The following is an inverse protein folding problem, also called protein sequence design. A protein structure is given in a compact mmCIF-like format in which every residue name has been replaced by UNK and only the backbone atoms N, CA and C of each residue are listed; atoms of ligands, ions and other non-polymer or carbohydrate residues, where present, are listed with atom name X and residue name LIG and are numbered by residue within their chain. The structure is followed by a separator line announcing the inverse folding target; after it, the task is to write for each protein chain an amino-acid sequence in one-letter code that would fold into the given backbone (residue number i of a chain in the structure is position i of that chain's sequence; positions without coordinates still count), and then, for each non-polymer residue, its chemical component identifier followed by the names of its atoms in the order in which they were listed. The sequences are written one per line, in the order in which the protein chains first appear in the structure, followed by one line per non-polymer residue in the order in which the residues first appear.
data_IF_603099101337
#
_entry.id   IF_603099101337
#
_cell.length_a   1.000
_cell.length_b   1.000
_cell.length_c   1.000
_cell.angle_alpha   90.00
_cell.angle_beta   90.00
_cell.angle_gamma   90.00
#
_symmetry.space_group_name_H-M   'P 1'
#
loop_
_entity.id
_entity.type
_entity.pdbx_description
1 polymer ?
#
# COMPACT_ATOMS: atom_id res chain seq x y z
N UNK A 1 13.96 3.46 -35.44
CA UNK A 1 13.09 3.02 -33.71
C UNK A 1 12.10 4.39 -33.70
N UNK A 2 11.03 4.26 -33.08
CA UNK A 2 9.84 4.84 -32.92
C UNK A 2 10.05 5.15 -31.02
N UNK A 3 9.54 6.01 -30.32
CA UNK A 3 9.67 6.08 -29.26
C UNK A 3 9.09 4.91 -28.35
N UNK A 4 7.83 4.31 -29.20
CA UNK A 4 7.42 3.10 -28.70
C UNK A 4 8.16 1.95 -28.55
N UNK A 5 8.90 1.75 -29.65
CA UNK A 5 9.80 0.54 -29.91
C UNK A 5 10.90 1.08 -28.66
N UNK A 6 11.18 1.81 -28.51
CA UNK A 6 12.62 2.57 -27.33
C UNK A 6 11.82 2.44 -26.23
N UNK A 7 10.25 2.66 -26.00
CA UNK A 7 9.79 2.41 -24.58
C UNK A 7 9.66 0.28 -24.42
N UNK A 8 9.52 0.00 -25.30
CA UNK A 8 9.74 -1.85 -24.86
C UNK A 8 10.53 -2.12 -24.68
N UNK A 9 11.49 -1.78 -25.56
CA UNK A 9 13.00 -2.08 -25.12
C UNK A 9 13.85 -2.05 -23.76
N UNK A 10 12.97 -0.72 -23.20
CA UNK A 10 13.50 0.13 -21.82
C UNK A 10 12.90 -0.87 -20.65
N UNK A 11 11.55 -1.14 -20.95
CA UNK A 11 10.81 -2.33 -20.33
C UNK A 11 11.09 -3.75 -20.12
N UNK A 12 11.39 -3.92 -21.43
CA UNK A 12 12.42 -5.47 -21.44
C UNK A 12 13.51 -5.93 -20.70
N UNK A 13 14.70 -4.54 -20.70
CA UNK A 13 15.82 -4.30 -20.35
C UNK A 13 15.68 -4.29 -19.04
N UNK A 14 14.53 -4.12 -18.21
CA UNK A 14 13.85 -3.55 -16.60
C UNK A 14 14.60 -2.22 -16.46
N UNK A 15 14.28 -1.31 -17.54
CA UNK A 15 14.82 0.05 -17.34
C UNK A 15 13.38 0.92 -16.27
N UNK A 16 12.99 0.40 -16.96
CA UNK A 16 11.52 1.42 -17.23
C UNK A 16 10.28 -0.40 -16.52
N UNK A 17 10.20 -0.41 -14.81
CA UNK A 17 9.81 -1.37 -14.17
C UNK A 17 8.45 -0.44 -14.04
N UNK A 18 7.49 -1.26 -14.08
CA UNK A 18 5.92 -0.73 -14.44
C UNK A 18 5.13 -2.13 -13.57
N UNK A 19 4.19 -2.10 -12.61
CA UNK A 19 4.01 -2.68 -11.94
C UNK A 19 2.15 -2.67 -13.16
N UNK A 20 2.06 -3.62 -13.52
CA UNK A 20 0.35 -4.21 -14.70
C UNK A 20 -0.15 -5.18 -13.77
N UNK A 21 -1.19 -4.45 -13.36
CA UNK A 21 -2.15 -5.04 -12.71
C UNK A 21 -3.42 -5.66 -13.47
N UNK A 22 -3.77 -7.17 -13.31
CA UNK A 22 -4.31 -8.30 -13.75
C UNK A 22 -5.62 -7.97 -13.32
N UNK A 23 -6.70 -7.04 -13.83
CA UNK A 23 -8.28 -7.53 -13.55
C UNK A 23 -8.93 -9.10 -13.04
N UNK A 24 -9.44 -9.23 -12.02
CA UNK A 24 -9.81 -10.37 -11.11
C UNK A 24 -11.17 -10.93 -11.94
N UNK A 25 -11.36 -10.27 -13.22
CA UNK A 25 -12.65 -10.60 -13.57
C UNK A 25 -14.23 -10.85 -12.33
N UNK A 26 -14.08 -10.48 -11.39
CA UNK A 26 -15.03 -10.28 -10.22
C UNK A 26 -15.43 -9.21 -10.37
N UNK A 27 -16.96 -9.16 -10.18
CA UNK A 27 -17.39 -7.70 -9.81
C UNK A 27 -17.02 -7.25 -8.48
N UNK A 28 -17.09 -5.84 -8.04
CA UNK A 28 -16.93 -4.98 -6.94
C UNK A 28 -17.99 -5.65 -5.92
N UNK A 29 -19.25 -5.44 -6.57
CA UNK A 29 -20.39 -5.90 -5.76
C UNK A 29 -21.03 -6.65 -5.34
N UNK A 30 -20.29 -8.12 -6.28
CA UNK A 30 -20.20 -9.33 -5.29
C UNK A 30 -19.30 -9.93 -4.31
N UNK A 31 -17.84 -8.76 -4.18
CA UNK A 31 -17.28 -8.71 -3.03
C UNK A 31 -17.59 -8.34 -1.57
N UNK A 32 -18.53 -7.02 -2.11
CA UNK A 32 -19.22 -6.51 -1.26
C UNK A 32 -19.51 -6.88 0.29
N UNK A 33 -20.50 -8.09 -0.11
CA UNK A 33 -21.15 -8.72 1.09
C UNK A 33 -20.25 -9.39 1.51
N UNK A 34 -19.23 -10.08 0.95
CA UNK A 34 -18.15 -11.04 1.29
C UNK A 34 -16.96 -10.10 2.64
N UNK A 35 -16.97 -8.37 2.13
CA UNK A 35 -16.43 -7.38 3.22
C UNK A 35 -17.20 -7.75 4.24
N UNK A 36 -18.16 -7.64 4.32
CA UNK A 36 -18.99 -7.37 5.61
C UNK A 36 -18.82 -8.66 6.49
N UNK A 37 -19.37 -9.97 5.80
CA UNK A 37 -19.03 -11.01 6.30
C UNK A 37 -17.27 -11.22 7.30
N UNK A 38 -16.97 -10.82 6.68
CA UNK A 38 -15.13 -11.19 6.61
C UNK A 38 -15.07 -9.78 7.92
N UNK A 39 -15.45 -8.37 7.36
CA UNK A 39 -15.50 -7.78 8.66
C UNK A 39 -15.96 -7.89 10.08
N UNK A 40 -17.27 -8.75 10.48
CA UNK A 40 -17.85 -9.15 11.39
C UNK A 40 -16.88 -10.10 12.00
N UNK A 41 -16.20 -10.88 11.82
CA UNK A 41 -15.17 -12.07 12.09
C UNK A 41 -14.33 -11.12 13.22
N UNK A 42 -13.87 -9.80 12.46
CA UNK A 42 -12.71 -8.94 13.46
C UNK A 42 -13.74 -8.21 14.51
N UNK A 43 -15.09 -7.75 14.02
CA UNK A 43 -15.82 -6.60 15.06
C UNK A 43 -17.20 -7.13 14.61
N UNK A 44 -17.42 -7.56 15.70
CA UNK A 44 -19.29 -8.25 15.37
C UNK A 44 -20.41 -7.57 14.73
N UNK A 45 -20.00 -6.08 15.28
CA UNK A 45 -20.91 -4.62 14.87
C UNK A 45 -20.36 -4.66 13.71
N UNK A 46 -19.50 -4.82 12.67
CA UNK A 46 -19.23 -4.35 11.62
C UNK A 46 -20.00 -4.21 10.32
N UNK A 47 -20.62 -3.28 10.23
CA UNK A 47 -21.26 -2.63 8.99
C UNK A 47 -20.60 -2.20 7.75
N UNK A 48 -21.07 -1.53 6.32
CA UNK A 48 -20.86 -1.14 5.47
C UNK A 48 -22.13 -0.36 5.47
N UNK A 49 -21.57 1.41 5.44
CA UNK A 49 -22.42 2.44 5.58
C UNK A 49 -22.06 4.15 4.96
N UNK A 50 -22.61 4.94 4.62
CA UNK A 50 -22.26 6.23 4.25
C UNK A 50 -21.20 6.15 4.37
N UNK A 51 -20.39 6.75 5.45
CA UNK A 51 -18.99 7.15 6.27
C UNK A 51 -17.64 6.22 5.72
N UNK A 52 -18.27 5.10 5.40
CA UNK A 52 -16.89 4.02 4.95
C UNK A 52 -17.29 3.83 3.47
N UNK A 53 -18.64 3.14 3.36
CA UNK A 53 -18.59 2.96 1.81
C UNK A 53 -17.65 3.05 0.56
N UNK A 54 -17.40 4.47 0.35
CA UNK A 54 -16.59 4.93 -0.76
C UNK A 54 -15.10 4.32 -0.47
N UNK A 55 -14.67 4.88 0.43
CA UNK A 55 -13.16 3.94 0.70
C UNK A 55 -13.19 2.22 0.91
N UNK A 56 -14.58 1.79 1.33
CA UNK A 56 -14.38 0.57 0.61
C UNK A 56 -14.38 -0.02 -0.64
N UNK A 57 -15.24 0.61 -1.31
CA UNK A 57 -15.54 0.54 -2.59
C UNK A 57 -14.75 0.78 -3.55
N UNK A 58 -13.71 1.52 -3.39
CA UNK A 58 -12.56 2.01 -3.88
C UNK A 58 -10.92 0.99 -3.54
N UNK A 59 -11.05 0.71 -2.07
CA UNK A 59 -10.13 -0.33 -1.92
C UNK A 59 -9.94 -1.35 -2.38
N UNK A 60 -11.42 -1.94 -2.97
CA UNK A 60 -12.18 -3.48 -3.51
C UNK A 60 -10.92 -3.06 -4.90
N UNK A 61 -11.97 -2.15 -5.27
CA UNK A 61 -11.72 -1.94 -6.72
C UNK A 61 -9.93 -2.11 -7.04
N UNK A 62 -9.51 -1.34 -6.34
CA UNK A 62 -7.93 -1.11 -6.53
C UNK A 62 -7.93 -3.33 -6.30
N UNK A 63 -8.15 -3.73 -5.64
CA UNK A 63 -7.51 -4.80 -4.69
C UNK A 63 -8.02 -5.99 -6.45
N UNK A 64 -9.29 -5.62 -6.86
CA UNK A 64 -9.76 -6.40 -8.06
C UNK A 64 -8.82 -6.36 -9.36
N UNK A 65 -8.49 -4.99 -9.23
CA UNK A 65 -7.65 -4.14 -10.72
C UNK A 65 -8.79 -3.60 -11.43
N UNK A 66 -9.96 -2.68 -11.03
CA UNK A 66 -11.18 -2.51 -11.66
C UNK A 66 -10.39 -0.88 -12.11
N UNK A 67 -10.58 -0.52 -13.21
CA UNK A 67 -9.72 0.46 -13.65
C UNK A 67 -11.07 1.75 -13.46
N UNK A 68 -12.13 1.49 -12.91
CA UNK A 68 -13.42 2.59 -12.59
C UNK A 68 -12.82 2.84 -10.97
N UNK A 69 -11.67 2.62 -10.17
CA UNK A 69 -11.29 2.57 -8.97
C UNK A 69 -11.31 4.37 -9.07
N UNK A 70 -11.71 5.15 -7.96
CA UNK A 70 -11.09 6.18 -7.41
C UNK A 70 -10.24 6.59 -6.35
N UNK A 71 -9.91 7.56 -6.05
CA UNK A 71 -8.88 8.18 -5.15
C UNK A 71 -9.15 9.89 -4.71
N UNK A 72 -8.97 9.67 -3.49
CA UNK A 72 -9.36 11.15 -2.98
C UNK A 72 -7.76 12.42 -3.20
N UNK A 73 -8.57 13.03 -3.97
CA UNK A 73 -7.39 14.27 -4.46
C UNK A 73 -7.11 14.59 -2.58
N UNK A 74 -5.49 14.23 -2.49
CA UNK A 74 -4.79 15.11 -1.52
C UNK A 74 -4.93 16.01 -0.77
N UNK A 75 -5.55 17.31 -1.29
CA UNK A 75 -6.28 17.90 -0.45
C UNK A 75 -7.62 18.15 -0.54
N UNK A 76 -8.40 16.80 -0.55
CA UNK A 76 -9.88 16.44 0.16
C UNK A 76 -10.60 16.75 -0.32
N UNK A 77 -10.76 17.91 -1.86
CA UNK A 77 -11.48 18.72 -2.28
C UNK A 77 -12.52 17.92 -3.12
N UNK A 78 -12.15 16.37 -3.74
CA UNK A 78 -12.76 16.11 -5.31
C UNK A 78 -11.82 14.63 -5.01
N UNK A 79 -12.83 13.66 -5.97
CA UNK A 79 -11.88 12.20 -6.14
C UNK A 79 -11.36 12.34 -7.47
N UNK A 80 -10.35 11.43 -8.10
CA UNK A 80 -9.51 11.42 -9.00
C UNK A 80 -9.68 10.27 -9.67
N UNK A 81 -8.98 10.11 -10.89
CA UNK A 81 -8.65 8.58 -10.98
C UNK A 81 -8.03 7.96 -10.44
N UNK A 82 -7.70 6.79 -9.89
CA UNK A 82 -6.73 6.23 -9.40
C UNK A 82 -6.07 5.21 -10.03
N UNK A 83 -4.59 5.29 -9.69
CA UNK A 83 -3.75 4.56 -10.17
C UNK A 83 -3.19 2.82 -9.99
N UNK A 84 -3.71 2.25 -10.39
CA UNK A 84 -3.76 0.82 -10.03
C UNK A 84 -2.84 -0.06 -10.36
N UNK A 85 -1.30 1.20 -10.49
CA UNK A 85 0.28 1.01 -10.14
C UNK A 85 0.61 1.28 -9.01
N UNK A 86 0.10 2.26 -7.84
CA UNK A 86 0.17 2.58 -6.49
C UNK A 86 -0.60 1.74 -5.16
N UNK A 87 0.11 1.89 -4.65
CA UNK A 87 -0.40 1.60 -3.53
C UNK A 87 -1.86 2.57 -2.65
N UNK A 88 -1.73 2.49 -1.80
CA UNK A 88 -2.70 2.68 -0.93
C UNK A 88 -2.30 3.40 0.19
N UNK A 89 -2.87 4.88 0.64
CA UNK A 89 -2.41 4.94 2.14
C UNK A 89 -3.76 5.63 2.45
N UNK A 90 -4.56 5.07 3.23
CA UNK A 90 -5.63 5.11 4.10
C UNK A 90 -5.57 5.91 5.56
N UNK A 91 -6.09 7.10 5.15
CA UNK A 91 -6.10 8.67 6.22
C UNK A 91 -7.37 8.28 6.65
N UNK A 92 -7.41 9.14 8.07
CA UNK A 92 -8.93 9.18 8.44
C UNK A 92 -8.62 9.49 10.54
N UNK A 93 -9.22 9.94 11.14
CA UNK A 93 -9.38 9.99 12.52
C UNK A 93 -9.31 8.74 12.76
N UNK A 94 -8.67 8.91 14.38
CA UNK A 94 -8.55 7.43 15.24
C UNK A 94 -10.36 7.29 15.33
N UNK A 95 -9.94 5.66 15.48
CA UNK A 95 -11.18 4.67 15.55
C UNK A 95 -12.40 4.80 14.41
N UNK A 96 -11.63 5.41 13.30
CA UNK A 96 -12.82 4.84 12.22
C UNK A 96 -12.44 3.16 11.08
N UNK A 97 -11.60 2.80 11.82
CA UNK A 97 -11.66 1.36 10.78
C UNK A 97 -10.02 1.10 9.99
N UNK A 98 -9.44 2.45 10.24
CA UNK A 98 -8.78 1.79 8.67
C UNK A 98 -7.95 0.75 8.98
N UNK A 99 -6.77 0.20 10.40
CA UNK A 99 -6.68 -0.74 10.36
C UNK A 99 -7.48 -2.33 9.85
N UNK A 100 -8.87 -2.25 10.08
CA UNK A 100 -9.66 -3.45 9.76
C UNK A 100 -9.88 -3.27 8.36
N UNK A 101 -10.15 -1.81 7.75
CA UNK A 101 -9.98 -1.81 6.69
C UNK A 101 -8.69 -2.80 5.74
N UNK A 102 -7.34 -2.35 6.08
CA UNK A 102 -5.99 -3.08 5.67
C UNK A 102 -6.21 -4.73 5.83
N UNK A 103 -6.77 -5.48 7.26
CA UNK A 103 -6.97 -7.07 7.43
C UNK A 103 -8.30 -7.23 6.67
N UNK A 104 -8.85 -6.67 6.33
CA UNK A 104 -10.56 -7.05 5.22
C UNK A 104 -9.36 -7.53 4.04
N UNK A 105 -8.79 -6.54 3.51
CA UNK A 105 -8.10 -6.30 2.40
C UNK A 105 -6.89 -7.46 1.62
N UNK A 106 -5.97 -7.71 3.03
CA UNK A 106 -5.75 -8.84 3.42
C UNK A 106 -6.17 -10.06 3.11
N UNK A 107 -7.14 -10.30 4.25
CA UNK A 107 -8.37 -11.33 3.76
C UNK A 107 -8.50 -11.93 2.72
N UNK A 108 -9.05 -11.02 1.68
CA UNK A 108 -9.50 -11.03 0.20
C UNK A 108 -8.45 -11.22 -0.27
N UNK A 109 -7.18 -10.43 -0.48
CA UNK A 109 -6.44 -10.83 -1.16
C UNK A 109 -5.55 -12.18 -1.37
N UNK A 110 -5.78 -12.51 -0.09
CA UNK A 110 -5.49 -14.01 0.61
C UNK A 110 -6.49 -15.26 -0.19
N UNK A 111 -8.09 -15.13 -0.16
CA UNK A 111 -9.04 -15.66 -0.57
C UNK A 111 -8.95 -15.59 -2.54
N UNK A 112 -9.05 -14.48 -2.46
CA UNK A 112 -8.81 -14.46 -4.01
C UNK A 112 -8.30 -14.51 -5.14
N UNK A 113 -6.62 -14.25 -4.09
CA UNK A 113 -5.40 -14.00 -5.27
C UNK A 113 -5.61 -13.34 -5.99
N UNK A 114 -5.68 -12.08 -6.05
CA UNK A 114 -5.31 -11.44 -7.55
C UNK A 114 -4.17 -11.21 -7.64
N UNK A 115 -3.62 -10.88 -9.01
CA UNK A 115 -2.56 -11.30 -9.77
C UNK A 115 -1.84 -9.73 -10.32
N UNK A 116 -0.77 -9.69 -10.07
CA UNK A 116 0.10 -8.47 -10.80
C UNK A 116 1.01 -9.05 -11.73
N UNK A 117 1.79 -8.45 -12.78
CA UNK A 117 2.97 -8.72 -13.37
C UNK A 117 3.41 -7.44 -13.25
N UNK A 118 4.89 -8.31 -12.50
CA UNK A 118 6.15 -7.89 -12.55
C UNK A 118 7.62 -7.71 -13.01
N UNK A 119 8.71 -7.26 -13.16
CA UNK A 119 9.95 -7.75 -13.37
C UNK A 119 10.89 -8.00 -12.73
N UNK A 120 11.37 -9.33 -13.00
CA UNK A 120 11.98 -10.23 -12.46
C UNK A 120 13.10 -10.24 -12.59
N UNK A 121 14.24 -9.74 -11.73
CA UNK A 121 15.67 -9.74 -12.46
C UNK A 121 16.25 -11.06 -11.25
N UNK A 122 16.38 -11.99 -12.11
CA UNK A 122 17.43 -12.84 -11.72
C UNK A 122 18.67 -12.67 -11.17
N UNK A 123 18.75 -12.96 -9.63
CA UNK A 123 20.05 -12.99 -9.27
C UNK A 123 20.94 -14.20 -10.11
N UNK A 124 22.65 -13.50 -9.71
CA UNK A 124 23.64 -14.48 -9.80
C UNK A 124 23.60 -16.37 -9.67
N UNK A 125 22.97 -15.87 -8.15
CA UNK A 125 22.53 -17.49 -7.47
C UNK A 125 21.16 -17.64 -8.09
N UNK A 126 20.67 -17.15 -8.71
CA UNK A 126 19.62 -18.39 -9.50
C UNK A 126 19.82 -18.82 -11.02
N UNK A 127 21.05 -20.00 -11.05
CA UNK A 127 21.25 -20.44 -12.67
C UNK A 127 20.43 -20.72 -12.99
N UNK A 128 19.90 -20.04 -14.88
CA UNK A 128 19.22 -20.96 -15.81
C UNK A 128 17.54 -19.26 -15.31
N UNK A 129 17.58 -19.05 -14.83
CA UNK A 129 16.44 -17.75 -14.55
C UNK A 129 16.73 -16.58 -15.98
N UNK A 130 15.82 -16.84 -16.71
CA UNK A 130 15.57 -15.01 -17.62
C UNK A 130 14.83 -13.97 -16.82
N UNK A 131 15.34 -13.09 -17.52
CA UNK A 131 14.91 -11.45 -16.40
C UNK A 131 13.57 -11.24 -17.92
N UNK A 132 12.61 -11.12 -17.15
CA UNK A 132 11.71 -10.49 -17.70
C UNK A 132 9.98 -10.72 -16.85
N UNK A 133 9.20 -10.00 -17.27
CA UNK A 133 7.80 -9.67 -16.53
C UNK A 133 7.10 -11.23 -16.29
N UNK A 134 7.02 -11.30 -15.04
CA UNK A 134 6.34 -12.50 -14.92
C UNK A 134 4.47 -12.46 -14.05
N UNK A 135 3.71 -12.92 -13.50
CA UNK A 135 2.58 -13.17 -12.93
C UNK A 135 2.58 -13.63 -11.76
N UNK A 136 2.51 -12.97 -10.96
CA UNK A 136 2.90 -12.92 -9.36
C UNK A 136 1.47 -12.56 -8.73
N UNK A 137 1.13 -13.48 -7.43
CA UNK A 137 0.00 -12.96 -6.51
C UNK A 137 0.64 -11.19 -5.71
N UNK A 138 -0.75 -10.85 -5.98
CA UNK A 138 -1.01 -9.72 -5.10
C UNK A 138 -1.47 -9.98 -3.76
N UNK A 139 -0.07 -10.18 -3.08
CA UNK A 139 -0.11 -10.59 -1.65
C UNK A 139 0.65 -10.07 -0.24
N UNK A 140 0.78 -9.78 0.49
CA UNK A 140 1.25 -8.82 1.63
C UNK A 140 1.48 -9.63 3.27
N UNK A 141 2.74 -8.93 3.73
CA UNK A 141 1.99 -9.22 5.40
C UNK A 141 2.09 -7.77 5.65
N UNK A 142 1.43 -7.57 7.05
CA UNK A 142 0.93 -6.50 7.22
C UNK A 142 1.86 -6.22 8.54
N UNK A 143 2.38 -5.11 9.12
CA UNK A 143 3.32 -4.69 9.69
C UNK A 143 2.66 -3.28 10.98
N UNK A 144 2.54 -3.19 11.80
CA UNK A 144 2.46 -1.91 12.55
C UNK A 144 3.76 -1.07 12.46
N UNK A 145 3.45 0.08 12.97
CA UNK A 145 5.14 1.23 12.40
C UNK A 145 5.96 0.96 13.32
N UNK A 146 5.60 1.08 14.87
CA UNK A 146 5.75 0.72 16.20
C UNK A 146 6.92 -0.78 15.74
N UNK A 147 5.81 -1.61 15.28
CA UNK A 147 7.03 -2.75 15.51
C UNK A 147 8.27 -3.27 14.97
N UNK A 148 7.87 -2.11 13.87
CA UNK A 148 9.01 -2.21 12.23
C UNK A 148 10.54 -1.54 13.26
N UNK A 149 9.81 -0.33 13.70
CA UNK A 149 10.98 0.37 14.84
C UNK A 149 11.59 -0.41 15.86
N UNK A 150 10.67 -1.06 16.44
CA UNK A 150 11.12 -1.77 17.67
C UNK A 150 12.28 -2.75 17.05
N UNK A 151 11.98 -3.89 16.10
CA UNK A 151 12.96 -4.61 15.15
C UNK A 151 13.97 -3.71 14.74
N UNK A 152 14.08 -2.78 14.17
CA UNK A 152 15.07 -2.25 13.75
C UNK A 152 15.97 -1.73 15.17
N UNK A 153 15.74 -1.38 16.49
CA UNK A 153 16.22 -1.21 17.51
C UNK A 153 16.90 -2.38 18.11
N UNK A 154 16.60 -3.89 17.69
CA UNK A 154 17.10 -4.79 17.78
C UNK A 154 18.03 -5.45 17.19
N UNK A 155 18.00 -5.13 16.03
CA UNK A 155 18.56 -5.98 15.26
C UNK A 155 19.77 -5.26 13.94
N UNK A 156 18.94 -4.01 13.42
CA UNK A 156 19.26 -2.95 12.84
C UNK A 156 18.74 -3.21 11.35
N UNK A 157 18.14 -3.89 10.90
CA UNK A 157 18.18 -4.70 9.35
C UNK A 157 16.26 -4.40 9.47
N UNK A 158 16.37 -3.44 7.94
CA UNK A 158 15.47 -2.73 7.17
C UNK A 158 15.19 -3.22 5.90
N UNK A 159 15.97 -4.39 5.42
CA UNK A 159 16.07 -5.01 3.86
C UNK A 159 14.57 -5.59 3.65
N UNK A 160 14.14 -6.09 4.94
CA UNK A 160 13.01 -6.86 4.71
C UNK A 160 11.72 -6.30 4.05
N UNK A 161 11.36 -5.42 4.89
CA UNK A 161 10.70 -3.94 5.07
C UNK A 161 11.12 -3.29 3.44
N UNK A 162 11.93 -2.26 3.02
CA UNK A 162 12.42 -2.27 1.51
C UNK A 162 12.13 -3.10 0.76
N UNK A 163 12.57 -4.07 0.73
CA UNK A 163 12.79 -4.99 -0.57
C UNK A 163 11.20 -5.76 -1.12
N UNK A 164 10.50 -5.86 0.20
CA UNK A 164 9.21 -6.66 -0.02
C UNK A 164 8.21 -6.33 -1.47
N UNK A 165 8.31 -6.50 -2.17
CA UNK A 165 7.61 -6.64 -3.23
C UNK A 165 6.22 -5.79 -2.98
N UNK A 166 5.17 -6.02 -2.04
CA UNK A 166 4.17 -5.61 -1.59
C UNK A 166 4.45 -5.68 -0.08
N UNK A 167 4.25 -4.38 0.77
CA UNK A 167 3.94 -3.93 2.21
C UNK A 167 2.65 -3.56 2.90
N UNK A 168 2.21 -3.78 3.70
CA UNK A 168 1.19 -3.16 4.54
C UNK A 168 1.52 -2.89 5.80
N UNK A 169 1.47 -1.33 5.89
CA UNK A 169 2.02 -0.41 7.44
C UNK A 169 0.95 0.25 7.91
N UNK A 170 0.64 -0.28 9.35
CA UNK A 170 -0.55 0.62 10.21
C UNK A 170 0.24 1.13 10.73
N UNK A 171 -0.53 2.00 11.03
CA UNK A 171 -0.54 3.53 11.81
C UNK A 171 0.54 3.90 12.31
N UNK A 172 1.09 4.50 10.49
CA UNK A 172 2.59 5.36 10.40
C UNK A 172 2.03 6.60 10.86
N UNK A 173 3.20 6.94 11.81
CA UNK A 173 2.87 8.28 12.58
C UNK A 173 2.60 8.40 13.93
N UNK A 174 2.59 6.64 14.30
CA UNK A 174 2.37 6.49 15.86
C UNK A 174 4.01 5.71 16.67
N UNK A 175 4.94 5.79 15.40
CA UNK A 175 6.21 5.25 15.86
C UNK A 175 6.65 6.40 16.08
N UNK A 176 8.27 6.20 17.09
CA UNK A 176 9.05 7.27 17.70
C UNK A 176 9.75 7.70 16.30
N UNK A 177 9.84 9.00 15.90
CA UNK A 177 10.54 9.80 14.74
C UNK A 177 11.52 9.58 14.58
N UNK A 178 12.40 8.96 15.97
CA UNK A 178 13.79 8.48 15.92
C UNK A 178 14.27 7.54 16.50
N UNK A 179 14.62 6.11 16.02
CA UNK A 179 15.68 5.39 16.62
C UNK A 179 16.59 4.94 16.89
N UNK A 180 17.03 4.95 18.13
CA UNK A 180 18.50 4.53 18.08
C UNK A 180 19.12 2.56 18.01
N UNK A 181 19.91 2.77 16.90
CA UNK A 181 20.71 1.50 16.90
C UNK A 181 22.13 1.68 16.97
N UNK A 182 22.95 0.70 18.18
CA UNK A 182 24.42 1.18 17.63
C UNK A 182 24.75 2.34 17.71
N UNK A 183 24.33 3.44 18.72
CA UNK A 183 25.18 4.52 18.87
C UNK A 183 24.20 5.61 17.35
N UNK A 184 23.74 5.30 16.43
CA UNK A 184 23.26 5.82 15.31
C UNK A 184 21.81 6.18 15.23
N UNK A 185 21.46 7.22 15.11
CA UNK A 185 19.65 7.97 14.82
C UNK A 185 19.05 7.91 13.82
N UNK A 186 18.00 6.93 13.59
CA UNK A 186 17.51 6.85 12.17
C UNK A 186 15.88 7.13 12.26
N UNK A 187 15.18 7.52 11.44
CA UNK A 187 14.09 7.90 11.45
C UNK A 187 13.88 6.72 10.04
N UNK A 188 13.45 5.58 10.94
CA UNK A 188 13.40 4.37 10.23
C UNK A 188 11.82 4.35 8.83
N UNK A 189 11.03 4.52 9.39
CA UNK A 189 9.65 5.10 8.22
C UNK A 189 10.30 5.64 7.32
N UNK A 190 10.66 7.14 7.33
CA UNK A 190 11.93 7.91 6.09
C UNK A 190 12.24 7.17 5.25
N UNK A 191 13.70 6.07 6.09
CA UNK A 191 14.02 5.44 5.01
C UNK A 191 13.52 4.46 4.37
N UNK A 192 12.35 3.57 4.92
CA UNK A 192 11.67 2.51 4.19
C UNK A 192 10.97 3.47 3.10
N UNK A 193 10.24 4.72 3.03
CA UNK A 193 9.06 4.92 2.23
C UNK A 193 9.92 5.91 1.09
N UNK A 194 11.28 6.27 1.56
CA UNK A 194 12.60 6.83 0.31
C UNK A 194 13.09 5.91 -0.08
N UNK A 195 13.38 4.87 0.33
CA UNK A 195 13.93 3.67 -0.37
C UNK A 195 13.04 3.20 -1.66
N UNK A 196 11.94 2.66 -0.99
CA UNK A 196 10.63 2.18 -1.84
C UNK A 196 9.97 2.80 -2.60
N UNK A 197 9.82 4.21 -2.85
CA UNK A 197 9.55 5.27 -4.05
C UNK A 197 10.16 5.42 -4.62
N UNK A 198 11.73 5.00 -4.63
CA UNK A 198 12.85 5.15 -5.80
C UNK A 198 12.56 3.62 -6.50
N UNK A 199 11.98 2.59 -6.64
CA UNK A 199 12.12 1.44 -7.13
C UNK A 199 10.67 1.18 -7.12
N UNK A 200 9.69 1.08 -8.64
CA UNK A 200 8.34 1.38 -9.28
C UNK A 200 7.85 0.05 -8.80
N UNK A 201 8.84 -1.24 -8.72
CA UNK A 201 8.40 -2.47 -8.51
C UNK A 201 7.68 -2.59 -6.85
N UNK A 202 7.54 -1.77 -6.71
CA UNK A 202 6.90 -1.85 -5.15
C UNK A 202 6.29 -1.07 -4.70
N UNK A 203 5.14 -2.29 -3.91
CA UNK A 203 4.00 -1.81 -4.04
C UNK A 203 3.68 -1.29 -1.82
N UNK A 204 2.74 -0.48 -1.92
CA UNK A 204 2.92 -0.47 -0.27
C UNK A 204 1.30 0.46 -0.13
N UNK A 205 1.22 -0.57 0.96
CA UNK A 205 -0.39 -0.14 2.18
C UNK A 205 -0.39 0.59 3.02
N UNK A 206 -0.49 1.70 3.73
CA UNK A 206 -0.15 2.39 4.66
C UNK A 206 -1.89 2.72 5.35
N UNK A 207 -1.89 3.02 6.53
CA UNK A 207 -2.82 3.47 7.91
C UNK A 207 -2.34 4.60 8.27
N UNK A 208 -3.08 5.43 8.83
CA UNK A 208 -2.30 6.85 9.35
C UNK A 208 -3.50 7.88 9.97
N UNK A 209 -3.17 8.61 10.61
CA UNK A 209 -3.82 9.32 10.96
C UNK A 209 -3.31 10.99 10.83
N UNK A 210 -2.15 10.89 10.48
CA UNK A 210 -1.66 12.22 9.80
C UNK A 210 -2.32 12.93 8.50
N UNK A 211 -1.93 13.96 8.75
CA UNK A 211 -2.76 14.87 7.77
C UNK A 211 -0.99 14.76 6.43
N UNK A 212 -1.19 15.61 5.42
CA UNK A 212 0.30 15.76 4.00
C UNK A 212 0.97 16.51 4.72
N UNK A 213 0.47 18.06 5.73
CA UNK A 213 1.36 18.45 6.30
C UNK A 213 2.04 17.68 7.52
N UNK A 214 1.16 16.78 8.39
CA UNK A 214 1.91 16.58 9.57
C UNK A 214 2.84 15.73 9.03
N UNK A 215 2.80 15.05 7.91
CA UNK A 215 3.77 14.03 6.87
C UNK A 215 5.46 14.47 6.96
N UNK A 216 4.79 16.10 6.43
CA UNK A 216 6.25 16.66 5.81
C UNK A 216 6.95 16.99 7.59
N UNK A 217 6.02 17.26 8.63
CA UNK A 217 6.61 18.27 9.68
C UNK A 217 7.70 16.63 10.33
N UNK A 218 7.10 15.46 10.70
CA UNK A 218 7.15 14.31 11.33
C UNK A 218 8.47 13.31 10.47
N UNK A 219 8.69 13.52 8.92
CA UNK A 219 9.46 12.52 7.97
C UNK A 219 10.03 13.51 6.74
N UNK A 220 9.46 15.21 6.99
CA UNK A 220 10.10 16.08 5.91
C UNK A 220 9.30 16.10 4.58
N UNK A 221 10.08 16.79 3.96
CA UNK A 221 9.03 17.56 2.70
C UNK A 221 9.70 16.17 1.43
N UNK A 222 10.75 15.86 1.52
CA UNK A 222 11.29 14.67 0.32
C UNK A 222 10.35 13.75 0.50
N UNK A 223 9.37 12.97 1.70
CA UNK A 223 8.68 11.74 2.10
C UNK A 223 7.28 12.64 1.43
N UNK A 224 6.73 13.52 2.28
CA UNK A 224 5.55 14.13 1.10
C UNK A 224 5.50 13.95 0.38
N UNK A 225 6.90 14.24 -0.59
CA UNK A 225 6.64 14.94 -1.98
C UNK A 225 6.15 13.30 -3.05
N UNK A 226 6.96 12.53 -2.02
CA UNK A 226 6.85 10.74 -2.53
C UNK A 226 5.59 10.09 -2.03
N UNK A 227 4.78 10.66 -0.86
CA UNK A 227 3.24 10.06 -1.27
C UNK A 227 2.31 10.16 -1.96
N UNK A 228 2.58 11.21 -2.98
CA UNK A 228 1.98 11.90 -4.21
C UNK A 228 2.14 10.55 -5.42
N UNK A 229 3.80 10.15 -5.68
CA UNK A 229 3.94 9.46 -6.35
C UNK A 229 3.57 8.11 -6.38
N UNK A 230 3.85 7.14 -5.07
CA UNK A 230 3.24 6.44 -4.28
C UNK A 230 1.81 5.58 -4.15
N UNK A 231 0.77 6.66 -3.66
CA UNK A 231 -0.35 6.35 -3.04
C UNK A 231 -1.41 7.14 -3.62
N UNK A 232 -2.55 5.81 -3.70
CA UNK A 232 -3.86 6.56 -3.99
C UNK A 232 -4.47 6.82 -2.80
N UNK A 233 -4.70 7.92 -2.27
CA UNK A 233 -5.67 8.59 -0.90
C UNK A 233 -7.04 8.02 -0.72
N UNK A 234 -7.76 7.61 0.52
CA UNK A 234 -8.33 6.97 0.88
C UNK A 234 -8.77 7.44 2.12
N UNK A 235 -9.77 8.57 1.95
CA UNK A 235 -10.15 9.32 3.83
C UNK A 235 -11.38 8.52 4.23
N UNK A 236 -11.28 7.47 5.42
CA UNK A 236 -12.25 6.99 6.12
C UNK A 236 -12.49 7.75 7.07
N UNK A 237 -13.66 8.58 6.93
CA UNK A 237 -14.02 9.52 7.91
C UNK A 237 -15.32 8.94 9.08
N UNK A 238 -15.56 9.40 9.51
CA UNK A 238 -17.36 8.98 10.48
C UNK A 238 -16.66 8.99 11.88
N UNK A 239 -17.51 8.58 12.84
CA UNK A 239 -17.04 8.17 14.47
C UNK A 239 -16.24 6.95 14.96
N UNK A 240 -15.94 7.29 16.10
CA UNK A 240 -14.93 6.11 16.53
C UNK A 240 -15.69 5.18 16.70
N UNK A 241 -15.44 4.15 15.83
CA UNK A 241 -16.62 2.87 15.61
C UNK A 241 -16.15 1.27 17.16
N UNK A 242 -15.46 2.10 18.00
CA UNK A 242 -15.13 1.57 19.16
C UNK A 242 -15.60 1.52 20.26
N UNK A 243 -16.72 2.82 20.32
CA UNK A 243 -17.83 3.31 21.27
C UNK A 243 -18.98 2.95 21.20
N UNK A 244 -19.04 1.96 19.92
CA UNK A 244 -20.98 1.72 19.85
C UNK A 244 -20.66 -0.08 19.24
#
# INVERSE_FOLDING_TARGET
MNAKELMAMLQDRGRLVTIQRIPAGIKTEQVMSLVEEIGRQYTPLFTIDTDNFRAYTNAIKWLLADPTMEADHPNGNHTIPGDLSKGLLVSGTTGTGKSLLLEILEALATLLQPKMMTYHRPTYAQGGETAGYREVPLLWKTYRADSITDEYQTNGELDKFKKARVIAIQDMGTEPTETLYMGTRANVMRQIIEHRADDKGLITLVTTNLTPDQFATQYGERVRSRLFSMFNFLYLGGRDRRLY
#
